data_IF_601463724022
#
_entry.id   IF_601463724022
#
_cell.length_a   1.000
_cell.length_b   1.000
_cell.length_c   1.000
_cell.angle_alpha   90.00
_cell.angle_beta   90.00
_cell.angle_gamma   90.00
#
_symmetry.space_group_name_H-M   'P 1'
#
loop_
_entity.id
_entity.type
_entity.pdbx_description
1 polymer ?
#
# COMPACT_ATOMS: atom_id res chain seq x y z
N UNK A 1 -18.09 -14.66 1.70
CA UNK A 1 -19.92 -14.18 2.49
C UNK A 1 -19.83 -13.68 3.92
N UNK A 2 -20.21 -12.83 4.35
CA UNK A 2 -20.22 -12.28 5.64
C UNK A 2 -21.13 -13.37 6.74
N UNK A 3 -19.64 -14.53 7.13
CA UNK A 3 -20.77 -15.13 8.22
C UNK A 3 -21.45 -15.04 9.14
N UNK A 4 -23.09 -15.59 9.72
CA UNK A 4 -23.57 -14.74 10.43
C UNK A 4 -22.94 -14.58 12.16
N UNK A 5 -23.62 -12.89 12.18
CA UNK A 5 -23.24 -12.89 13.27
C UNK A 5 -23.31 -13.38 14.62
N UNK A 6 -22.57 -13.96 15.44
CA UNK A 6 -23.00 -14.53 16.75
C UNK A 6 -22.83 -13.32 17.90
N UNK A 7 -24.58 -13.72 18.00
CA UNK A 7 -24.71 -13.42 19.55
C UNK A 7 -25.28 -13.96 20.41
N UNK A 8 -24.67 -13.58 21.99
CA UNK A 8 -25.15 -14.00 23.24
C UNK A 8 -26.91 -14.26 23.35
N UNK A 9 -27.00 -15.71 23.42
CA UNK A 9 -28.61 -15.81 23.70
C UNK A 9 -29.31 -15.18 24.58
N UNK A 10 -30.46 -14.31 24.12
CA UNK A 10 -31.08 -13.09 25.21
C UNK A 10 -31.19 -14.39 26.46
N UNK A 11 -31.48 -15.92 26.20
CA UNK A 11 -32.40 -16.64 27.43
C UNK A 11 -31.14 -17.41 27.84
N UNK A 12 -30.38 -17.49 27.35
CA UNK A 12 -28.85 -18.35 27.85
C UNK A 12 -27.29 -17.40 27.73
N UNK A 13 -27.29 -17.25 28.31
CA UNK A 13 -25.63 -16.40 28.28
C UNK A 13 -24.36 -16.98 27.79
N UNK A 14 -24.61 -18.46 27.99
CA UNK A 14 -23.68 -19.62 27.48
C UNK A 14 -23.81 -20.18 26.01
N UNK A 15 -25.04 -19.74 25.40
CA UNK A 15 -25.72 -20.15 24.16
C UNK A 15 -25.17 -18.70 23.26
N UNK A 16 -25.13 -19.38 21.61
CA UNK A 16 -25.06 -18.05 20.98
C UNK A 16 -26.20 -18.71 19.84
N UNK A 17 -27.06 -17.45 19.38
CA UNK A 17 -27.95 -17.45 17.93
C UNK A 17 -27.23 -16.86 16.74
N UNK A 18 -27.29 -17.64 15.59
CA UNK A 18 -27.03 -16.68 13.80
C UNK A 18 -28.19 -15.51 13.87
N UNK A 19 -27.94 -14.71 13.68
CA UNK A 19 -28.29 -13.53 13.12
C UNK A 19 -27.97 -13.15 11.82
N UNK A 20 -28.28 -12.99 10.64
CA UNK A 20 -28.69 -12.49 9.77
C UNK A 20 -28.05 -11.21 9.67
N UNK A 21 -27.35 -10.89 9.20
CA UNK A 21 -26.69 -9.16 9.44
C UNK A 21 -27.89 -8.31 8.24
N UNK A 22 -28.76 -7.41 8.77
CA UNK A 22 -29.97 -6.60 8.24
C UNK A 22 -29.03 -5.61 6.93
N UNK A 23 -29.85 -5.34 6.03
CA UNK A 23 -29.24 -4.96 4.58
C UNK A 23 -28.18 -3.73 4.93
N UNK A 24 -28.82 -2.53 6.18
CA UNK A 24 -28.30 -1.64 6.36
C UNK A 24 -26.59 -2.16 7.20
N UNK A 25 -26.70 -2.94 7.77
CA UNK A 25 -25.88 -3.72 8.39
C UNK A 25 -24.57 -4.06 7.75
N UNK A 26 -24.79 -4.79 6.92
CA UNK A 26 -23.72 -5.15 5.41
C UNK A 26 -23.63 -4.27 4.50
N UNK A 27 -24.30 -3.10 4.23
CA UNK A 27 -24.07 -1.68 3.67
C UNK A 27 -22.67 -1.06 4.40
N UNK A 28 -23.37 -0.64 5.69
CA UNK A 28 -21.92 -0.03 7.01
C UNK A 28 -21.21 -1.06 6.93
N UNK A 29 -20.60 -2.42 7.16
CA UNK A 29 -19.45 -2.58 6.76
C UNK A 29 -18.80 -2.64 5.56
N UNK A 30 -19.79 -2.59 4.34
CA UNK A 30 -18.86 -2.43 2.88
C UNK A 30 -18.27 -0.90 3.12
N UNK A 31 -18.99 0.01 3.56
CA UNK A 31 -19.13 1.44 3.46
C UNK A 31 -17.19 1.84 4.41
N UNK A 32 -17.70 1.03 5.88
CA UNK A 32 -16.47 1.18 6.39
C UNK A 32 -15.43 0.50 6.22
N UNK A 33 -15.09 -0.71 5.31
CA UNK A 33 -14.16 -1.66 4.75
C UNK A 33 -13.69 -0.61 3.57
N UNK A 34 -14.80 -0.21 2.41
CA UNK A 34 -13.95 0.95 1.54
C UNK A 34 -13.42 2.40 1.78
N UNK A 35 -13.53 2.87 2.71
CA UNK A 35 -13.05 3.83 3.55
C UNK A 35 -11.90 3.54 4.13
N UNK A 36 -12.06 2.58 4.85
CA UNK A 36 -10.56 2.43 5.21
C UNK A 36 -9.49 1.78 4.38
N UNK A 37 -9.85 1.21 3.01
CA UNK A 37 -8.55 1.56 2.10
C UNK A 37 -8.63 1.93 0.99
N UNK A 38 -9.86 3.15 1.08
CA UNK A 38 -9.69 4.50 0.62
C UNK A 38 -8.43 5.41 0.92
N UNK A 39 -8.57 5.63 2.70
CA UNK A 39 -7.84 6.16 3.45
C UNK A 39 -6.49 5.99 3.23
N UNK A 40 -6.20 4.39 2.73
CA UNK A 40 -4.64 3.69 3.12
C UNK A 40 -4.01 4.17 2.28
N UNK A 41 -4.67 4.21 0.51
CA UNK A 41 -4.37 4.36 -0.21
C UNK A 41 -3.67 6.00 -0.71
N UNK A 42 -4.64 6.76 0.41
CA UNK A 42 -4.26 8.24 0.49
C UNK A 42 -3.50 8.35 0.99
N UNK A 43 -2.85 7.86 2.23
CA UNK A 43 -1.76 7.60 3.17
C UNK A 43 -0.81 7.17 2.38
N UNK A 44 -0.91 6.08 2.05
CA UNK A 44 0.48 5.53 0.67
C UNK A 44 0.99 6.16 0.10
N UNK A 45 -0.10 7.25 -0.40
CA UNK A 45 0.16 8.25 -1.83
C UNK A 45 0.80 9.04 -1.34
N UNK A 46 0.76 9.67 -0.19
CA UNK A 46 0.98 11.12 0.58
C UNK A 46 2.58 10.90 0.99
N UNK A 47 2.56 9.54 1.70
CA UNK A 47 3.73 8.76 2.16
C UNK A 47 4.73 8.84 1.48
N UNK A 48 4.77 8.83 -0.10
CA UNK A 48 5.35 7.95 -0.88
C UNK A 48 5.34 9.11 -2.08
N UNK A 49 5.01 10.35 -1.70
CA UNK A 49 5.10 11.44 -2.40
C UNK A 49 6.32 12.31 -2.07
N UNK A 50 7.33 12.61 -2.98
CA UNK A 50 8.18 13.28 -2.50
C UNK A 50 8.07 14.81 -3.50
N UNK A 51 9.58 15.08 -3.68
CA UNK A 51 10.41 16.27 -4.35
C UNK A 51 10.40 15.66 -6.01
N UNK A 52 10.63 14.28 -6.00
CA UNK A 52 10.25 13.93 -7.43
C UNK A 52 9.52 15.07 -8.36
N UNK A 53 10.24 15.46 -9.64
CA UNK A 53 9.36 16.09 -10.30
C UNK A 53 10.00 15.25 -12.32
N UNK A 54 8.51 14.74 -12.91
CA UNK A 54 8.52 15.28 -14.37
C UNK A 54 9.42 15.96 -15.24
N UNK A 55 9.82 15.84 -16.53
CA UNK A 55 10.29 17.14 -17.23
C UNK A 55 9.31 16.89 -18.19
N UNK A 56 8.44 17.75 -18.71
CA UNK A 56 8.10 17.91 -19.94
C UNK A 56 8.89 18.87 -20.83
N UNK A 57 8.62 17.94 -21.89
CA UNK A 57 9.92 18.52 -23.31
C UNK A 57 8.89 18.71 -24.60
N UNK A 58 8.87 19.84 -24.71
CA UNK A 58 8.46 20.31 -25.69
C UNK A 58 8.97 20.54 -27.25
N UNK A 59 8.53 20.20 -28.09
CA UNK A 59 9.01 19.91 -29.40
C UNK A 59 8.43 21.44 -30.39
N UNK A 60 9.35 21.46 -31.20
CA UNK A 60 9.14 22.93 -32.28
C UNK A 60 7.96 22.70 -33.13
N UNK A 61 7.82 20.89 -33.31
CA UNK A 61 6.81 20.54 -34.16
C UNK A 61 5.68 19.82 -33.63
N UNK A 62 4.50 19.20 -33.96
CA UNK A 62 4.23 18.50 -33.30
C UNK A 62 4.74 16.69 -34.00
N UNK A 63 4.75 15.67 -33.71
CA UNK A 63 5.67 14.45 -33.65
C UNK A 63 4.21 13.91 -33.82
N UNK A 64 4.45 12.69 -35.08
CA UNK A 64 3.23 11.47 -35.64
C UNK A 64 4.17 10.01 -34.83
N UNK A 65 3.28 10.38 -33.60
CA UNK A 65 3.56 9.85 -32.09
C UNK A 65 2.13 9.03 -31.63
N UNK A 66 2.13 7.71 -31.83
CA UNK A 66 1.20 6.92 -30.59
C UNK A 66 0.35 8.28 -29.57
N UNK A 67 -0.59 8.17 -29.04
CA UNK A 67 -0.97 9.14 -28.03
C UNK A 67 -0.88 8.02 -26.70
N UNK A 68 0.02 8.66 -25.98
CA UNK A 68 0.60 8.19 -24.40
C UNK A 68 1.42 6.94 -24.20
N UNK A 69 1.88 6.57 -25.97
CA UNK A 69 2.50 5.71 -25.92
C UNK A 69 4.22 6.29 -25.50
N UNK A 70 4.88 4.73 -25.03
CA UNK A 70 6.60 5.12 -24.31
C UNK A 70 7.35 5.28 -25.29
N UNK A 71 8.20 5.74 -25.56
CA UNK A 71 9.73 6.26 -26.36
C UNK A 71 10.57 6.27 -25.85
N UNK A 72 12.18 5.66 -26.47
CA UNK A 72 12.82 6.08 -25.86
C UNK A 72 13.82 7.41 -26.18
N UNK A 73 14.15 8.00 -25.83
CA UNK A 73 15.10 9.19 -26.22
C UNK A 73 16.42 8.79 -26.15
N UNK A 74 17.15 9.11 -26.95
CA UNK A 74 19.02 8.80 -26.90
C UNK A 74 19.58 9.95 -26.16
N UNK A 75 20.27 9.41 -25.31
CA UNK A 75 21.21 10.18 -24.51
C UNK A 75 22.46 9.98 -24.66
N UNK A 76 23.15 9.60 -25.49
CA UNK A 76 24.33 8.95 -25.87
C UNK A 76 24.13 7.50 -25.71
N UNK A 77 24.97 6.44 -24.62
CA UNK A 77 24.42 5.57 -24.21
C UNK A 77 23.35 5.01 -23.45
N UNK A 78 22.88 5.86 -23.22
CA UNK A 78 21.65 6.13 -22.14
C UNK A 78 20.43 6.22 -22.60
N UNK A 79 19.66 5.47 -22.39
CA UNK A 79 18.10 5.98 -22.62
C UNK A 79 17.44 6.74 -21.96
N UNK A 80 16.53 7.36 -22.04
CA UNK A 80 15.47 8.18 -21.18
C UNK A 80 14.36 7.71 -21.88
N UNK A 81 13.35 6.96 -20.94
CA UNK A 81 12.14 6.33 -21.35
C UNK A 81 11.20 7.75 -21.60
N UNK A 82 10.35 8.19 -22.55
CA UNK A 82 9.48 9.53 -22.27
C UNK A 82 8.41 9.25 -23.03
N UNK A 83 7.43 9.71 -22.68
CA UNK A 83 5.54 9.27 -23.08
C UNK A 83 5.11 10.43 -23.63
N UNK A 84 4.92 10.06 -25.11
CA UNK A 84 3.83 11.08 -25.72
C UNK A 84 2.74 12.09 -25.18
N UNK A 85 2.57 12.63 -24.77
CA UNK A 85 0.73 13.38 -24.67
C UNK A 85 1.19 14.37 -25.56
N UNK A 86 0.06 13.66 -26.20
CA UNK A 86 -0.73 14.61 -27.25
C UNK A 86 -1.47 15.97 -26.73
N UNK A 87 -1.49 17.19 -27.70
CA UNK A 87 -2.48 18.11 -27.25
C UNK A 87 -3.77 18.13 -26.66
N UNK A 88 -4.41 18.75 -25.63
CA UNK A 88 -5.10 18.32 -25.16
C UNK A 88 -5.79 19.75 -24.53
N UNK A 89 -7.62 20.05 -25.08
CA UNK A 89 -8.04 21.45 -24.20
C UNK A 89 -7.16 22.84 -24.22
N UNK A 90 -6.82 22.84 -25.42
CA UNK A 90 -6.00 24.00 -25.26
C UNK A 90 -4.44 24.30 -24.94
N UNK A 91 -3.89 22.91 -24.60
CA UNK A 91 -2.50 22.76 -24.27
C UNK A 91 -1.87 21.98 -25.28
N UNK A 92 -0.63 22.44 -25.36
CA UNK A 92 0.44 22.17 -26.86
C UNK A 92 0.66 20.09 -26.03
N UNK A 93 1.17 20.06 -27.10
CA UNK A 93 1.73 18.52 -26.89
C UNK A 93 3.20 18.69 -26.58
N UNK A 94 3.52 17.59 -25.25
CA UNK A 94 5.09 17.39 -25.21
C UNK A 94 5.38 16.12 -24.85
N UNK A 95 6.41 15.63 -24.69
CA UNK A 95 7.21 13.93 -23.88
C UNK A 95 7.16 14.74 -22.52
N UNK A 96 7.02 13.53 -22.00
CA UNK A 96 6.78 13.36 -20.51
C UNK A 96 7.96 12.43 -20.03
N UNK A 97 9.00 12.52 -19.14
CA UNK A 97 9.66 11.14 -18.81
C UNK A 97 9.09 10.51 -17.83
N UNK A 98 9.24 9.46 -18.44
CA UNK A 98 8.84 7.96 -17.55
C UNK A 98 9.47 7.60 -16.76
N UNK A 99 11.07 7.63 -16.93
CA UNK A 99 11.82 7.00 -16.23
C UNK A 99 12.37 7.76 -15.08
N UNK A 100 12.96 7.05 -13.90
CA UNK A 100 13.14 7.75 -12.60
C UNK A 100 14.85 8.33 -12.77
N UNK A 101 14.92 9.75 -12.46
CA UNK A 101 15.21 10.68 -13.34
C UNK A 101 16.91 10.65 -11.81
N UNK A 102 16.82 10.11 -10.90
CA UNK A 102 17.64 9.72 -9.69
C UNK A 102 18.52 8.98 -10.88
N UNK A 103 17.79 7.40 -11.02
CA UNK A 103 18.70 6.38 -12.37
C UNK A 103 19.46 6.98 -13.79
N UNK A 104 18.57 8.06 -13.83
CA UNK A 104 19.29 8.50 -15.60
C UNK A 104 20.48 9.35 -15.18
N UNK A 105 20.66 10.26 -14.12
CA UNK A 105 21.31 11.42 -13.42
C UNK A 105 22.43 10.29 -13.43
N UNK A 106 22.39 9.13 -12.60
CA UNK A 106 23.60 8.51 -12.56
C UNK A 106 24.33 7.42 -13.63
N UNK A 107 23.26 7.00 -14.49
CA UNK A 107 23.88 6.68 -15.93
C UNK A 107 24.46 7.43 -16.73
N UNK A 108 24.32 9.12 -16.63
CA UNK A 108 25.06 10.12 -16.86
C UNK A 108 26.12 9.75 -16.25
N UNK A 109 26.82 9.46 -15.59
CA UNK A 109 27.73 9.79 -14.49
C UNK A 109 27.79 11.33 -13.53
N UNK A 110 26.63 11.43 -13.26
CA UNK A 110 26.57 12.31 -12.29
C UNK A 110 27.31 12.18 -10.95
N UNK A 111 27.38 13.29 -9.80
CA UNK A 111 27.96 12.84 -9.09
C UNK A 111 26.75 12.46 -8.08
N UNK A 112 27.66 11.46 -6.99
CA UNK A 112 26.55 10.76 -5.87
C UNK A 112 25.66 11.99 -5.42
N UNK A 113 26.08 12.83 -5.02
CA UNK A 113 25.04 13.85 -4.06
C UNK A 113 24.26 14.24 -5.19
N UNK A 114 23.97 14.46 -6.58
CA UNK A 114 22.98 14.66 -7.32
C UNK A 114 22.15 13.74 -7.37
N UNK A 115 22.07 12.40 -7.43
CA UNK A 115 21.33 11.24 -7.67
C UNK A 115 20.68 10.77 -6.49
N UNK A 116 21.10 11.01 -5.26
CA UNK A 116 20.57 10.86 -4.24
C UNK A 116 19.61 11.30 -3.75
N UNK A 117 19.30 12.41 -4.44
CA UNK A 117 17.96 13.58 -3.60
C UNK A 117 17.47 13.77 -5.47
N UNK A 118 16.05 13.57 -5.28
CA UNK A 118 15.10 13.78 -6.77
C UNK A 118 14.77 15.06 -6.90
N UNK A 119 15.05 16.07 -6.11
CA UNK A 119 15.07 17.67 -7.04
C UNK A 119 16.11 18.14 -7.45
N UNK A 120 17.40 17.86 -6.79
CA UNK A 120 18.71 17.61 -7.64
C UNK A 120 19.41 16.91 -8.84
N UNK A 121 18.28 15.41 -8.96
CA UNK A 121 18.53 14.75 -9.80
C UNK A 121 17.94 15.31 -11.39
N UNK A 122 16.65 16.10 -11.17
CA UNK A 122 15.54 16.45 -11.87
C UNK A 122 16.20 18.10 -12.36
N UNK A 123 16.80 18.57 -11.64
CA UNK A 123 17.88 19.72 -11.78
C UNK A 123 18.59 19.38 -12.78
N UNK A 124 19.81 18.36 -12.51
CA UNK A 124 20.35 18.26 -13.04
C UNK A 124 20.48 17.60 -14.45
N UNK A 125 19.52 16.82 -14.48
CA UNK A 125 19.12 16.11 -16.32
C UNK A 125 18.02 17.30 -17.09
N UNK A 126 17.87 17.84 -16.15
CA UNK A 126 17.18 19.07 -17.16
C UNK A 126 18.29 20.07 -17.69
N UNK A 127 19.28 20.32 -16.79
CA UNK A 127 20.36 21.02 -17.36
C UNK A 127 21.05 20.36 -18.37
N UNK A 128 21.36 18.96 -17.98
CA UNK A 128 22.25 18.39 -19.30
C UNK A 128 21.37 18.39 -20.50
N UNK A 129 20.27 17.95 -20.26
CA UNK A 129 19.18 17.94 -21.97
C UNK A 129 19.14 19.74 -22.37
N UNK A 130 18.93 20.28 -21.49
CA UNK A 130 19.13 21.73 -22.28
C UNK A 130 20.63 22.55 -22.90
N UNK A 131 22.04 21.56 -22.18
CA UNK A 131 23.04 21.62 -23.12
C UNK A 131 23.16 20.90 -23.81
N UNK A 132 22.18 19.92 -24.06
CA UNK A 132 22.52 19.02 -25.22
C UNK A 132 21.43 19.34 -26.45
N UNK A 133 20.52 20.16 -26.00
CA UNK A 133 19.89 20.32 -27.56
C UNK A 133 19.23 21.78 -27.58
N UNK A 134 19.05 22.43 -26.50
CA UNK A 134 18.87 23.72 -26.31
C UNK A 134 20.29 24.89 -26.03
N UNK A 135 21.67 24.66 -26.25
CA UNK A 135 22.33 25.34 -26.10
C UNK A 135 22.88 25.69 -27.45
N UNK A 136 23.35 26.98 -27.87
CA UNK A 136 23.85 27.33 -29.23
C UNK A 136 25.07 26.72 -29.62
N UNK A 137 25.75 25.88 -29.04
CA UNK A 137 26.79 24.92 -29.43
C UNK A 137 26.66 23.99 -29.77
N UNK A 138 25.65 23.10 -29.03
CA UNK A 138 24.93 21.92 -29.29
C UNK A 138 23.81 21.90 -29.88
N UNK A 139 23.21 22.12 -31.10
CA UNK A 139 22.04 22.22 -31.48
C UNK A 139 21.83 20.20 -31.83
N UNK A 140 21.59 19.73 -31.45
CA UNK A 140 22.08 17.94 -32.01
C UNK A 140 20.40 17.86 -31.71
N UNK A 141 20.70 16.94 -32.94
CA UNK A 141 19.01 16.64 -33.41
C UNK A 141 18.69 15.44 -32.23
N UNK A 142 17.76 15.72 -31.28
CA UNK A 142 17.51 14.89 -30.54
C UNK A 142 16.58 13.65 -31.35
N UNK A 143 17.25 12.02 -30.60
CA UNK A 143 16.85 10.79 -31.67
C UNK A 143 16.08 9.95 -30.72
N UNK A 144 14.50 9.78 -31.45
CA UNK A 144 13.61 8.90 -30.52
C UNK A 144 12.95 7.51 -31.08
N UNK A 145 13.20 6.57 -30.34
CA UNK A 145 12.97 5.22 -30.99
C UNK A 145 11.57 4.90 -30.57
N UNK A 146 10.92 3.85 -30.84
CA UNK A 146 9.83 2.51 -30.09
C UNK A 146 10.41 1.50 -29.54
N UNK A 147 10.41 1.41 -28.12
CA UNK A 147 11.28 0.45 -27.32
C UNK A 147 10.42 -0.99 -27.98
N UNK A 148 9.52 -1.22 -28.36
CA UNK A 148 8.66 -2.21 -28.87
C UNK A 148 9.69 -2.84 -30.23
N UNK A 149 10.40 -1.85 -30.88
CA UNK A 149 11.40 -2.91 -32.03
C UNK A 149 12.96 -2.56 -31.37
N UNK A 150 13.37 -4.43 -31.81
CA UNK A 150 14.39 -4.27 -31.09
C UNK A 150 15.46 -3.55 -31.65
N UNK A 151 16.63 -3.31 -31.09
CA UNK A 151 17.72 -1.97 -31.52
C UNK A 151 18.40 -2.52 -32.67
N UNK A 152 18.07 -3.19 -33.50
CA UNK A 152 19.00 -3.57 -35.06
C UNK A 152 17.61 -3.37 -35.89
N UNK A 153 16.16 -3.51 -35.43
CA UNK A 153 15.40 -2.56 -36.32
C UNK A 153 14.46 -1.46 -35.60
N UNK A 154 15.61 -0.73 -35.07
CA UNK A 154 15.29 0.88 -34.95
C UNK A 154 15.73 1.64 -36.26
N UNK A 155 14.92 1.59 -37.05
CA UNK A 155 15.22 2.12 -39.16
C UNK A 155 15.13 2.84 -38.90
N UNK A 156 14.61 4.55 -38.00
CA UNK A 156 14.82 5.69 -38.07
C UNK A 156 14.53 6.33 -37.04
N UNK A 157 14.92 7.83 -36.68
CA UNK A 157 15.14 8.35 -35.48
C UNK A 157 13.10 9.14 -35.94
N UNK A 158 12.33 9.16 -35.10
CA UNK A 158 10.86 9.15 -35.04
C UNK A 158 10.47 10.68 -35.31
N UNK A 159 11.66 11.69 -34.64
CA UNK A 159 11.19 12.98 -34.40
C UNK A 159 12.07 13.70 -35.53
N UNK A 160 12.99 13.37 -36.24
CA UNK A 160 13.72 13.95 -37.72
C UNK A 160 13.17 15.42 -37.97
N UNK A 161 14.07 15.77 -37.80
CA UNK A 161 13.77 17.34 -38.09
C UNK A 161 13.55 18.18 -37.03
N UNK A 162 12.59 17.59 -36.09
CA UNK A 162 11.87 18.21 -35.04
C UNK A 162 13.04 18.30 -33.50
N UNK A 163 12.78 19.76 -33.12
CA UNK A 163 14.08 19.49 -32.28
C UNK A 163 13.06 19.89 -30.99
N UNK A 164 13.76 19.81 -29.79
CA UNK A 164 13.48 20.60 -28.28
C UNK A 164 13.35 21.67 -28.49
N UNK A 165 11.96 22.25 -27.94
CA UNK A 165 12.34 23.75 -27.66
C UNK A 165 12.12 24.02 -26.46
N UNK A 166 11.49 23.33 -25.54
CA UNK A 166 11.59 23.70 -24.13
C UNK A 166 11.24 22.66 -23.53
N UNK A 167 11.89 23.42 -22.26
CA UNK A 167 11.73 21.84 -21.17
C UNK A 167 11.36 22.65 -19.70
N UNK A 168 10.09 21.98 -18.90
CA UNK A 168 9.41 22.65 -17.77
C UNK A 168 9.29 21.61 -16.85
N UNK A 169 9.31 21.67 -15.91
CA UNK A 169 8.72 21.13 -15.09
C UNK A 169 7.04 20.52 -14.49
N UNK A 170 6.80 19.36 -14.22
CA UNK A 170 5.35 19.05 -13.99
C UNK A 170 5.43 19.48 -12.55
N UNK A 171 4.03 19.87 -12.61
CA UNK A 171 3.97 21.19 -11.27
C UNK A 171 3.18 20.15 -10.14
N UNK A 172 2.59 18.76 -10.58
CA UNK A 172 1.98 17.83 -10.08
C UNK A 172 2.94 17.11 -8.88
N UNK A 173 2.89 16.73 -8.02
CA UNK A 173 3.82 15.79 -7.12
C UNK A 173 3.05 14.22 -7.88
N UNK A 174 3.81 13.45 -8.16
CA UNK A 174 3.62 12.39 -7.82
C UNK A 174 4.19 10.99 -7.04
N UNK A 175 3.37 10.19 -6.82
CA UNK A 175 3.44 9.32 -5.45
C UNK A 175 4.23 8.11 -6.70
N UNK A 176 5.84 7.85 -5.60
CA UNK A 176 6.01 6.82 -6.22
C UNK A 176 5.29 5.13 -5.89
N UNK A 177 4.16 4.98 -6.22
CA UNK A 177 3.14 4.25 -5.77
C UNK A 177 2.14 3.62 -6.81
N UNK A 178 1.43 2.43 -7.29
CA UNK A 178 0.64 2.34 -8.22
C UNK A 178 -0.42 1.46 -7.45
N UNK A 179 -1.53 2.05 -7.26
CA UNK A 179 -2.82 1.68 -6.35
C UNK A 179 -3.33 0.42 -7.92
N UNK A 180 -3.94 -0.56 -7.31
CA UNK A 180 -4.05 -1.66 -8.42
C UNK A 180 -5.66 -1.76 -8.25
N UNK A 181 -5.73 -2.02 -7.01
CA UNK A 181 -7.45 -2.38 -6.14
C UNK A 181 -7.46 -1.94 -4.81
N UNK A 182 -8.67 -1.00 -4.98
CA UNK A 182 -9.01 -0.45 -3.89
C UNK A 182 -10.51 -0.69 -3.36
N UNK A 183 -10.79 -2.25 -3.00
CA UNK A 183 -12.01 -3.16 -2.59
C UNK A 183 -12.21 -3.27 -1.18
N UNK A 184 -13.36 -3.07 -0.66
CA UNK A 184 -13.59 -3.40 0.56
C UNK A 184 -12.84 -4.72 0.99
N UNK A 185 -12.63 -5.47 0.27
CA UNK A 185 -12.28 -6.64 0.26
C UNK A 185 -10.66 -7.00 0.01
N UNK A 186 -10.09 -6.36 -0.41
CA UNK A 186 -9.22 -6.35 -1.38
C UNK A 186 -8.33 -5.19 -1.34
N UNK A 187 -7.00 -4.55 -0.89
CA UNK A 187 -6.01 -3.45 -1.01
C UNK A 187 -4.99 -3.97 -1.73
N UNK A 188 -4.63 -3.93 -3.69
CA UNK A 188 -3.19 -4.17 -3.85
C UNK A 188 -2.90 -2.66 -4.66
N UNK A 189 -1.16 -2.53 -4.20
CA UNK A 189 -0.16 -1.33 -5.05
C UNK A 189 0.70 -2.26 -5.35
N UNK A 190 1.52 -1.45 -5.85
CA UNK A 190 2.89 -1.78 -6.30
C UNK A 190 3.50 -0.36 -5.81
N UNK A 191 4.55 -0.57 -4.77
CA UNK A 191 5.31 0.03 -4.11
C UNK A 191 6.97 -0.18 -4.24
N UNK A 192 7.55 0.80 -4.03
CA UNK A 192 9.36 0.64 -3.90
C UNK A 192 9.41 -0.27 -2.33
N UNK A 193 10.63 -1.62 -3.45
CA UNK A 193 10.99 -2.70 -2.16
C UNK A 193 11.65 -1.76 -0.66
N UNK A 194 11.83 -0.93 -0.59
CA UNK A 194 12.48 -0.20 0.25
C UNK A 194 11.55 0.00 1.66
N UNK A 195 10.59 0.63 0.83
CA UNK A 195 9.19 1.05 1.45
C UNK A 195 8.03 0.36 1.80
N UNK A 196 8.38 -0.76 1.31
CA UNK A 196 7.25 -2.17 1.18
C UNK A 196 6.96 -2.14 2.50
N UNK A 197 7.79 -2.35 3.65
CA UNK A 197 7.73 -2.69 5.07
C UNK A 197 7.15 -1.48 6.40
N UNK A 198 7.09 -0.29 5.64
CA UNK A 198 6.96 0.82 6.00
C UNK A 198 5.51 0.90 6.03
N UNK A 199 5.11 0.43 4.47
CA UNK A 199 3.56 0.71 4.29
C UNK A 199 3.06 -0.46 5.11
N UNK A 200 3.55 -1.60 5.27
CA UNK A 200 2.96 -2.80 5.59
C UNK A 200 2.31 -2.34 7.29
N UNK A 201 3.48 -1.77 7.87
CA UNK A 201 3.59 -1.23 9.48
C UNK A 201 2.23 -0.40 9.49
N UNK A 202 2.52 0.74 8.39
CA UNK A 202 1.43 1.56 8.27
C UNK A 202 0.16 0.78 8.55
N UNK A 203 -0.19 0.09 7.47
CA UNK A 203 -1.68 -0.43 7.39
C UNK A 203 -2.20 -1.11 8.73
N UNK A 204 -0.90 -2.29 8.91
CA UNK A 204 -1.64 -3.18 10.60
C UNK A 204 -1.82 -1.86 11.56
N UNK A 205 -0.77 -1.29 11.56
CA UNK A 205 -1.46 0.28 12.97
C UNK A 205 -2.70 0.51 12.73
N UNK A 206 -2.97 0.96 11.54
CA UNK A 206 -4.68 1.76 11.38
C UNK A 206 -5.21 0.60 11.50
N UNK A 207 -5.30 -0.61 10.84
CA UNK A 207 -6.16 -1.47 11.38
C UNK A 207 -6.36 -1.55 13.09
N UNK A 208 -5.19 -1.88 13.53
CA UNK A 208 -5.46 -2.38 14.81
C UNK A 208 -6.10 -0.89 15.82
N UNK A 209 -5.74 0.30 15.62
CA UNK A 209 -6.68 1.34 16.04
C UNK A 209 -8.15 1.01 15.35
N UNK A 210 -8.35 0.94 14.53
CA UNK A 210 -9.78 1.40 13.54
C UNK A 210 -10.73 -0.17 13.80
N UNK A 211 -10.12 -0.76 13.61
CA UNK A 211 -10.77 -2.16 13.14
C UNK A 211 -10.11 -3.64 14.32
N UNK A 212 -9.33 -3.27 15.82
CA UNK A 212 -8.73 -4.26 16.12
C UNK A 212 -9.41 -5.22 17.26
N UNK A 213 -10.90 -4.54 17.08
CA UNK A 213 -11.78 -4.98 18.12
C UNK A 213 -12.53 -6.09 17.26
N UNK A 214 -12.89 -6.05 16.18
CA UNK A 214 -13.46 -7.69 15.19
C UNK A 214 -12.85 -7.85 14.90
N UNK A 215 -11.22 -7.96 14.83
CA UNK A 215 -10.46 -9.20 14.65
C UNK A 215 -10.34 -10.37 14.03
N UNK A 216 -11.02 -10.68 15.17
CA UNK A 216 -11.80 -12.46 15.10
C UNK A 216 -13.09 -12.47 14.01
N UNK A 217 -13.74 -11.67 13.15
CA UNK A 217 -14.35 -11.27 11.82
C UNK A 217 -14.14 -11.34 11.31
N UNK A 218 -13.34 -9.87 10.87
CA UNK A 218 -12.73 -9.18 9.67
C UNK A 218 -11.07 -9.34 10.16
N UNK A 219 -10.71 -10.33 10.09
CA UNK A 219 -9.15 -10.74 9.74
C UNK A 219 -8.80 -9.38 8.82
N UNK A 220 -7.61 -8.82 8.98
CA UNK A 220 -6.68 -8.22 8.04
C UNK A 220 -5.56 -9.34 7.88
N UNK A 221 -4.93 -9.82 6.97
CA UNK A 221 -3.83 -10.31 5.79
C UNK A 221 -3.25 -9.34 5.13
N UNK A 222 -1.83 -9.46 5.24
CA UNK A 222 -0.99 -8.46 4.72
C UNK A 222 0.20 -9.50 4.00
N UNK A 223 0.06 -9.31 2.66
CA UNK A 223 1.12 -10.38 2.04
C UNK A 223 2.04 -9.14 1.06
N UNK A 224 3.48 -9.33 1.14
CA UNK A 224 4.34 -8.61 -0.22
C UNK A 224 4.85 -9.93 -0.97
N UNK A 225 4.99 -9.05 -2.05
CA UNK A 225 5.96 -9.85 -3.32
C UNK A 225 6.76 -8.63 -3.45
N UNK A 226 8.11 -9.12 -3.46
CA UNK A 226 9.39 -8.78 -3.74
C UNK A 226 9.63 -9.26 -5.22
N UNK A 227 10.02 -8.15 -6.18
CA UNK A 227 10.28 -8.56 -7.71
C UNK A 227 11.35 -7.54 -8.08
N UNK A 228 12.12 -8.15 -9.04
CA UNK A 228 13.03 -7.62 -9.74
C UNK A 228 12.16 -6.41 -11.13
N UNK A 229 12.72 -5.34 -11.76
CA UNK A 229 12.28 -4.97 -12.29
C UNK A 229 12.03 -5.74 -14.12
N UNK A 230 12.81 -6.39 -14.17
CA UNK A 230 12.27 -7.39 -15.53
C UNK A 230 11.34 -8.27 -15.47
N UNK A 231 11.34 -8.73 -14.18
CA UNK A 231 9.59 -9.44 -13.91
C UNK A 231 8.19 -9.26 -14.71
N UNK A 232 7.57 -10.17 -15.34
CA UNK A 232 6.62 -10.10 -15.91
C UNK A 232 5.28 -9.53 -14.90
N UNK A 233 4.74 -8.13 -15.34
CA UNK A 233 3.37 -7.67 -14.60
C UNK A 233 2.77 -8.88 -13.93
N UNK A 234 2.26 -9.82 -15.01
CA UNK A 234 1.27 -10.85 -14.92
C UNK A 234 1.99 -11.60 -13.98
N UNK A 235 3.35 -12.33 -13.82
CA UNK A 235 3.06 -12.82 -12.39
C UNK A 235 3.86 -12.34 -11.20
N UNK A 236 3.89 -11.20 -11.46
CA UNK A 236 3.57 -10.04 -9.97
C UNK A 236 2.19 -9.50 -9.76
N UNK A 237 1.16 -9.87 -10.64
CA UNK A 237 -0.06 -9.80 -10.26
C UNK A 237 -0.67 -11.11 -9.95
N UNK A 238 -0.30 -12.23 -10.24
CA UNK A 238 -0.76 -13.76 -10.07
C UNK A 238 -0.35 -14.17 -8.91
N UNK A 239 1.40 -13.68 -8.40
CA UNK A 239 1.56 -13.96 -6.74
C UNK A 239 0.99 -13.45 -5.89
N UNK A 240 0.51 -11.72 -6.28
CA UNK A 240 0.13 -11.29 -5.35
C UNK A 240 -1.84 -11.79 -5.29
N UNK A 241 -2.08 -12.23 -6.14
CA UNK A 241 -3.56 -12.86 -5.99
C UNK A 241 -3.16 -14.24 -5.38
N UNK A 242 -2.66 -14.95 -5.53
CA UNK A 242 -1.96 -15.91 -4.52
C UNK A 242 -1.89 -16.16 -3.31
N UNK A 243 -1.02 -15.51 -2.52
CA UNK A 243 -1.02 -14.43 -1.42
C UNK A 243 -2.60 -14.34 -0.55
N UNK A 244 -3.74 -14.36 -1.12
CA UNK A 244 -5.21 -13.95 -1.03
C UNK A 244 -5.91 -15.12 -0.82
N UNK A 245 -5.34 -16.16 -1.60
CA UNK A 245 -5.69 -17.74 -1.34
C UNK A 245 -5.29 -18.27 -0.02
N UNK A 246 -4.27 -18.45 1.03
CA UNK A 246 -3.69 -19.37 1.54
C UNK A 246 -4.56 -19.96 2.31
N UNK A 247 -3.93 -21.42 2.52
CA UNK A 247 -4.88 -22.30 3.56
C UNK A 247 -4.15 -21.31 4.86
N UNK A 248 -5.49 -21.28 5.62
CA UNK A 248 -5.00 -20.95 6.81
C UNK A 248 -5.23 -22.14 8.15
N UNK A 249 -3.92 -22.57 8.49
CA UNK A 249 -3.63 -23.38 9.17
C UNK A 249 -3.83 -23.25 11.13
N UNK A 250 -4.73 -23.66 11.66
CA UNK A 250 -5.05 -23.39 12.90
C UNK A 250 -3.80 -24.49 14.02
N UNK A 251 -3.48 -23.16 14.48
CA UNK A 251 -2.24 -23.08 15.90
C UNK A 251 -2.80 -23.26 16.95
N UNK A 252 -2.19 -23.95 17.72
CA UNK A 252 -2.24 -23.96 19.27
C UNK A 252 -1.47 -22.79 20.39
N UNK A 253 -2.13 -21.61 20.57
CA UNK A 253 -0.92 -21.06 21.25
C UNK A 253 -0.86 -20.84 23.01
N UNK A 254 -0.54 -21.25 23.38
CA UNK A 254 -0.36 -20.60 25.44
C UNK A 254 0.03 -18.86 25.91
N UNK A 255 -1.27 -19.07 26.55
CA UNK A 255 -1.07 -17.73 27.52
C UNK A 255 -0.01 -17.51 28.26
N UNK A 256 0.92 -16.68 27.58
CA UNK A 256 2.50 -16.56 28.88
C UNK A 256 1.59 -15.62 29.78
N UNK A 257 1.16 -14.55 29.58
CA UNK A 257 0.75 -13.06 30.36
C UNK A 257 -0.04 -12.85 30.08
N UNK A 258 -1.12 -12.59 30.72
CA UNK A 258 -2.30 -10.90 30.29
C UNK A 258 -2.52 -10.39 31.35
N UNK A 259 -2.16 -8.96 30.96
CA UNK A 259 -2.02 -7.61 31.57
C UNK A 259 -2.85 -6.63 31.66
N UNK A 260 -3.53 -5.94 32.04
CA UNK A 260 -4.48 -4.91 32.06
C UNK A 260 -3.78 -3.73 32.31
N UNK A 261 -3.51 -2.92 30.92
CA UNK A 261 -2.34 -1.52 31.35
C UNK A 261 -3.49 -0.36 30.85
N UNK A 262 -2.71 0.68 30.92
CA UNK A 262 -3.61 2.03 30.77
C UNK A 262 -3.11 2.56 29.45
N UNK A 263 -3.43 3.80 28.92
CA UNK A 263 -3.56 4.60 27.96
C UNK A 263 -1.73 5.14 27.72
N UNK A 264 -1.14 5.12 28.67
CA UNK A 264 0.03 5.55 28.60
C UNK A 264 1.17 4.46 28.28
N UNK A 265 0.79 2.82 28.93
CA UNK A 265 1.46 1.88 28.10
C UNK A 265 1.17 1.31 26.53
N UNK A 266 0.03 1.92 26.13
CA UNK A 266 -0.42 1.27 25.05
C UNK A 266 0.76 1.70 23.86
N UNK A 267 0.86 0.98 22.94
CA UNK A 267 2.22 1.58 21.99
C UNK A 267 1.55 2.20 20.79
N UNK A 268 2.46 3.31 20.43
CA UNK A 268 2.23 4.05 19.26
C UNK A 268 2.00 3.45 18.02
N UNK A 269 0.95 4.26 17.30
CA UNK A 269 -0.25 4.95 17.20
C UNK A 269 -1.39 4.47 17.94
N UNK A 270 -1.37 3.34 19.22
CA UNK A 270 -2.43 3.05 19.65
C UNK A 270 -2.64 3.58 20.68
N UNK A 271 -2.17 4.50 21.43
CA UNK A 271 -2.01 5.42 22.62
C UNK A 271 -2.91 6.67 21.87
N UNK A 272 -3.06 6.98 21.04
CA UNK A 272 -4.08 8.23 20.36
C UNK A 272 -5.24 8.02 20.65
N UNK A 273 -5.86 6.90 20.39
CA UNK A 273 -7.02 6.47 20.11
C UNK A 273 -7.36 6.17 21.20
N UNK A 274 -9.18 6.29 21.92
CA UNK A 274 -9.99 6.47 23.15
C UNK A 274 -10.17 5.05 23.39
N UNK A 275 -10.33 4.32 22.17
CA UNK A 275 -10.25 3.10 22.59
C UNK A 275 -9.18 2.01 23.74
N UNK A 276 -7.84 3.03 23.76
CA UNK A 276 -6.63 2.24 24.56
C UNK A 276 -6.78 2.80 25.54
N UNK A 277 -7.74 3.35 26.28
CA UNK A 277 -7.52 3.87 27.48
C UNK A 277 -7.69 2.81 28.31
N UNK A 278 -7.78 1.77 28.67
CA UNK A 278 -8.22 0.60 29.26
C UNK A 278 -7.43 -0.25 27.75
N UNK A 279 -6.78 -1.35 28.16
CA UNK A 279 -6.33 -2.64 27.31
C UNK A 279 -5.55 -3.82 27.87
N UNK A 280 -5.76 -5.13 27.29
CA UNK A 280 -4.97 -5.93 27.86
C UNK A 280 -3.51 -6.36 26.60
N UNK A 281 -2.73 -6.32 27.44
CA UNK A 281 -1.11 -6.97 27.17
C UNK A 281 -1.59 -8.52 26.79
N UNK A 282 -1.87 -9.09 25.95
CA UNK A 282 -1.80 -10.68 25.39
C UNK A 282 -0.22 -11.26 25.09
N UNK A 283 0.08 -11.65 25.99
CA UNK A 283 1.71 -12.52 25.38
C UNK A 283 1.33 -13.99 25.12
N UNK A 284 1.16 -14.51 24.13
CA UNK A 284 1.54 -16.03 23.47
C UNK A 284 2.44 -16.36 23.34
N UNK A 285 2.86 -17.99 23.01
CA UNK A 285 4.13 -18.59 22.71
C UNK A 285 3.07 -20.17 22.34
N UNK A 286 3.80 -20.47 21.12
CA UNK A 286 3.26 -21.59 20.06
C UNK A 286 4.08 -22.81 20.92
N UNK A 287 4.21 -23.70 19.96
CA UNK A 287 5.27 -25.25 20.63
C UNK A 287 6.22 -25.38 19.83
N UNK A 288 6.38 -23.81 18.49
CA UNK A 288 7.78 -23.79 17.93
C UNK A 288 8.59 -23.09 18.66
N UNK A 289 7.95 -22.30 20.22
CA UNK A 289 8.82 -21.28 20.74
C UNK A 289 8.27 -19.82 20.40
N UNK A 290 7.61 -19.86 19.31
CA UNK A 290 7.38 -18.08 19.04
C UNK A 290 6.63 -17.26 19.91
N UNK A 291 6.89 -16.59 19.68
CA UNK A 291 6.27 -15.57 21.02
C UNK A 291 5.51 -14.37 19.84
N UNK A 292 4.39 -13.81 20.75
CA UNK A 292 3.70 -13.05 20.04
C UNK A 292 3.00 -11.94 21.19
N UNK A 293 2.89 -10.75 20.93
CA UNK A 293 2.20 -9.76 21.76
C UNK A 293 1.03 -9.20 21.41
N UNK A 294 -0.04 -8.81 21.66
CA UNK A 294 -1.37 -7.98 21.18
C UNK A 294 -1.89 -7.36 22.13
N UNK A 295 -1.67 -6.47 21.25
CA UNK A 295 -2.44 -5.11 22.26
C UNK A 295 -3.95 -5.08 21.71
N UNK A 296 -4.60 -5.38 23.39
CA UNK A 296 -6.28 -5.48 23.20
C UNK A 296 -7.56 -4.47 23.61
N UNK A 297 -7.60 -3.58 22.94
CA UNK A 297 -9.06 -2.76 23.63
C UNK A 297 -9.70 -3.46 24.36
N UNK A 298 -9.82 -2.79 25.38
CA UNK A 298 -11.37 -3.22 26.46
C UNK A 298 -12.46 -2.81 27.06
N UNK A 299 -12.22 -1.68 26.29
CA UNK A 299 -13.62 -0.32 26.41
C UNK A 299 -13.90 0.11 25.28
N UNK A 300 -15.50 0.76 25.13
CA UNK A 300 -15.51 0.93 23.94
C UNK A 300 -15.32 2.50 23.30
N UNK A 301 -16.04 2.82 22.59
CA UNK A 301 -15.61 3.76 21.79
C UNK A 301 -15.77 5.65 22.52
N UNK A 302 -15.98 5.68 23.59
CA UNK A 302 -16.25 6.42 24.62
C UNK A 302 -14.81 6.44 25.70
N UNK A 303 -14.05 5.37 25.31
CA UNK A 303 -13.06 4.86 26.32
C UNK A 303 -13.41 4.65 27.71
N UNK A 304 -14.53 4.52 28.19
CA UNK A 304 -15.08 4.39 29.56
C UNK A 304 -15.96 3.06 29.67
N UNK A 305 -16.68 2.89 28.71
CA UNK A 305 -17.48 1.62 29.06
C UNK A 305 -16.58 0.57 29.06
N UNK A 306 -17.44 -0.35 30.11
CA UNK A 306 -16.55 -1.55 29.64
C UNK A 306 -16.47 -2.66 27.94
N UNK A 307 -15.97 -3.28 27.29
CA UNK A 307 -16.45 -3.90 26.03
C UNK A 307 -16.50 -5.53 26.66
N UNK A 308 -17.42 -5.81 27.12
CA UNK A 308 -17.73 -7.26 27.40
C UNK A 308 -18.18 -8.26 25.55
N UNK A 309 -18.53 -7.51 24.83
CA UNK A 309 -18.34 -8.40 23.47
C UNK A 309 -17.33 -8.57 23.00
N UNK A 310 -16.43 -7.97 23.13
CA UNK A 310 -15.26 -8.09 22.08
C UNK A 310 -13.78 -8.06 22.79
N UNK A 311 -12.67 -8.79 22.55
CA UNK A 311 -12.47 -9.52 21.77
C UNK A 311 -12.74 -11.06 21.90
N UNK A 312 -13.36 -12.31 22.09
CA UNK A 312 -13.04 -13.21 22.73
C UNK A 312 -12.67 -14.25 21.16
N UNK A 313 -11.47 -15.28 21.78
CA UNK A 313 -10.62 -16.59 21.34
C UNK A 313 -11.42 -17.54 22.12
N UNK A 314 -10.74 -18.48 20.99
CA UNK A 314 -11.53 -19.86 21.18
C UNK A 314 -10.28 -20.57 21.88
N UNK A 315 -10.50 -21.37 22.91
CA UNK A 315 -9.95 -22.13 23.69
C UNK A 315 -10.09 -23.49 23.90
N UNK A 316 -9.25 -24.16 24.07
CA UNK A 316 -9.09 -25.66 24.16
C UNK A 316 -9.90 -26.33 25.75
N UNK A 317 -11.07 -27.09 25.15
CA UNK A 317 -11.66 -27.42 26.56
C UNK A 317 -12.27 -26.46 27.30
N UNK A 318 -13.54 -26.57 28.55
CA UNK A 318 -14.76 -25.77 28.64
C UNK A 318 -14.10 -25.28 29.75
N UNK A 319 -13.81 -23.88 29.65
CA UNK A 319 -13.09 -22.78 30.64
C UNK A 319 -14.26 -22.59 31.61
N UNK A 320 -14.90 -23.32 32.44
CA UNK A 320 -15.73 -23.48 33.70
C UNK A 320 -15.37 -22.51 35.01
N UNK A 321 -13.87 -22.25 35.09
CA UNK A 321 -12.99 -21.77 35.67
C UNK A 321 -12.90 -19.72 35.42
N UNK A 322 -13.73 -19.60 33.77
CA UNK A 322 -13.57 -18.11 33.56
C UNK A 322 -14.96 -17.83 33.54
N UNK A 323 -15.16 -15.94 34.07
CA UNK A 323 -16.55 -15.34 34.02
C UNK A 323 -17.36 -15.27 32.91
N UNK A 324 -16.27 -14.93 31.98
CA UNK A 324 -16.94 -14.66 30.44
C UNK A 324 -16.36 -15.39 29.60
N UNK A 325 -17.22 -16.26 28.87
CA UNK A 325 -16.99 -17.10 28.12
C UNK A 325 -18.59 -17.88 27.80
N UNK A 326 -18.58 -18.24 26.11
CA UNK A 326 -19.66 -18.86 25.60
C UNK A 326 -19.40 -20.16 24.59
N UNK A 327 -20.04 -21.14 23.96
CA UNK A 327 -19.83 -21.89 23.00
C UNK A 327 -20.20 -21.32 21.73
N UNK A 328 -19.66 -21.74 20.83
CA UNK A 328 -19.88 -20.70 19.93
C UNK A 328 -20.83 -22.22 19.12
N UNK A 329 -21.17 -21.76 17.63
CA UNK A 329 -21.92 -22.16 16.71
C UNK A 329 -21.13 -23.49 15.97
N UNK A 330 -19.75 -23.19 16.19
CA UNK A 330 -18.54 -24.36 15.47
C UNK A 330 -18.88 -25.35 17.10
N UNK A 331 -19.52 -25.32 17.90
CA UNK A 331 -19.07 -25.98 19.44
C UNK A 331 -18.28 -26.10 20.18
N UNK A 332 -17.08 -25.06 19.38
CA UNK A 332 -16.18 -24.86 20.45
C UNK A 332 -16.71 -23.80 21.39
N UNK A 333 -15.49 -23.62 23.09
CA UNK A 333 -15.83 -22.67 23.63
C UNK A 333 -14.58 -21.31 23.51
N UNK A 334 -15.62 -20.50 23.74
CA UNK A 334 -14.32 -18.92 23.26
C UNK A 334 -14.61 -18.07 24.77
N UNK A 335 -13.70 -17.47 24.85
CA UNK A 335 -13.45 -16.85 26.70
C UNK A 335 -12.66 -15.29 26.24
N UNK A 336 -13.22 -14.45 26.77
CA UNK A 336 -13.29 -13.18 26.37
C UNK A 336 -11.50 -12.58 27.10
N UNK A 337 -11.48 -11.92 26.06
CA UNK A 337 -9.86 -11.52 26.23
C UNK A 337 -9.37 -11.00 28.03
N UNK A 338 -10.00 -10.60 28.79
CA UNK A 338 -9.29 -10.36 29.92
C UNK A 338 -9.35 -11.40 30.52
N UNK A 339 -9.97 -12.74 30.50
CA UNK A 339 -10.16 -14.37 31.14
C UNK A 339 -9.05 -14.99 30.67
N UNK A 340 -8.49 -14.35 29.57
CA UNK A 340 -7.85 -15.29 29.05
C UNK A 340 -6.41 -15.16 30.14
N UNK A 341 -6.21 -17.01 30.26
CA UNK A 341 -4.98 -17.34 31.29
C UNK A 341 -4.47 -18.56 30.64
#
# INVERSE_FOLDING_TARGET
MVESLLVIAPDNAQNTVKKTPSFSRIRRIWETTHSFWKDVEDDTLRRLSDDRRRLKIYLTQQPDLGPYHVYDLQLGQVELDVVWVPPHDNTEGYLLTADNLNYIARRLDAEKKVYEHPATAAIWVEDYLRAQFLSSASQNQPVLYNPDLPPGKRKSNLISGIFIRDIQYQSNQYAAAIPILTEPQIFMALVPADCALEVVKAIKQKYEREMGKVQNRLPLRLGVVFASRRTPLQAILEAGRAMLQPSVNSEQWTVISNRTCGKVDAPAPLNASAHFEQWQEVRLKNAAGREITLPVSIVMGDGKTEDVWYPYWRVKGKPTDRARWFTGTDGEHWVHVCDLR
#
